data_IF_315953124166
#
_entry.id   IF_315953124166
#
_cell.length_a   1.000
_cell.length_b   1.000
_cell.length_c   1.000
_cell.angle_alpha   90.00
_cell.angle_beta   90.00
_cell.angle_gamma   90.00
#
_symmetry.space_group_name_H-M   'P 1'
#
loop_
_entity.id
_entity.type
_entity.pdbx_description
1 polymer ?
#
# COMPACT_ATOMS: atom_id res chain seq x y z
N UNK A 1 -56.22 -19.43 -22.82
CA UNK A 1 -55.79 -18.09 -22.37
C UNK A 1 -56.36 -17.52 -21.00
N UNK A 2 -55.90 -17.03 -19.93
CA UNK A 2 -54.38 -15.99 -20.22
C UNK A 2 -53.46 -16.62 -19.15
N UNK A 3 -51.99 -15.99 -19.51
CA UNK A 3 -51.18 -15.08 -18.77
C UNK A 3 -51.00 -14.35 -17.41
N UNK A 4 -49.77 -14.68 -16.84
CA UNK A 4 -49.36 -13.69 -15.63
C UNK A 4 -48.21 -14.43 -15.30
N UNK A 5 -47.05 -14.10 -14.71
CA UNK A 5 -46.06 -12.95 -15.08
C UNK A 5 -45.26 -12.82 -13.64
N UNK A 6 -43.70 -13.27 -13.76
CA UNK A 6 -42.29 -13.11 -13.01
C UNK A 6 -42.41 -12.51 -11.84
N UNK A 7 -42.14 -13.47 -11.00
CA UNK A 7 -41.29 -12.69 -9.98
C UNK A 7 -39.59 -13.13 -9.67
N UNK A 8 -38.86 -12.43 -10.56
CA UNK A 8 -37.74 -12.60 -10.11
C UNK A 8 -37.19 -11.65 -9.01
N UNK A 9 -37.67 -11.34 -8.22
CA UNK A 9 -36.58 -11.16 -7.08
C UNK A 9 -35.18 -11.28 -6.89
N UNK A 10 -34.15 -10.54 -7.32
CA UNK A 10 -33.04 -10.65 -7.24
C UNK A 10 -32.97 -9.35 -6.09
N UNK A 11 -32.91 -10.25 -4.93
CA UNK A 11 -31.73 -9.13 -3.99
C UNK A 11 -30.24 -9.02 -4.11
N UNK A 12 -29.96 -9.08 -4.78
CA UNK A 12 -28.06 -8.67 -4.92
C UNK A 12 -27.87 -8.22 -3.89
N UNK A 13 -27.01 -8.31 -3.37
CA UNK A 13 -25.75 -7.96 -2.22
C UNK A 13 -26.04 -6.07 -2.27
N UNK A 14 -26.47 -5.97 -1.14
CA UNK A 14 -26.38 -4.40 -0.67
C UNK A 14 -24.98 -4.45 -0.41
N UNK A 15 -23.92 -4.26 -1.53
CA UNK A 15 -22.77 -3.78 -0.89
C UNK A 15 -22.93 -2.24 -0.71
N UNK A 16 -22.65 -2.19 0.54
CA UNK A 16 -22.56 -0.87 0.98
C UNK A 16 -21.47 -0.40 0.47
N UNK A 17 -21.40 0.93 -0.87
CA UNK A 17 -20.78 1.31 -1.18
C UNK A 17 -20.35 2.39 -0.05
N UNK A 18 -19.68 2.45 0.94
CA UNK A 18 -18.87 3.66 1.38
C UNK A 18 -17.93 3.93 0.59
N UNK A 19 -18.22 4.60 -0.46
CA UNK A 19 -17.66 5.81 -1.14
C UNK A 19 -16.41 6.25 -0.01
N UNK A 20 -15.20 5.81 0.03
CA UNK A 20 -14.17 6.30 1.00
C UNK A 20 -13.14 5.92 -0.90
N UNK A 21 -12.75 6.93 -1.84
CA UNK A 21 -12.13 6.90 -2.98
C UNK A 21 -10.36 7.60 -2.09
N UNK A 22 -10.10 6.59 -0.69
CA UNK A 22 -9.00 6.06 -0.44
C UNK A 22 -8.31 5.12 -1.90
N UNK A 23 -7.71 5.80 -2.39
CA UNK A 23 -6.79 5.66 -3.08
C UNK A 23 -5.49 4.86 -3.00
N UNK A 24 -5.88 4.08 -1.70
CA UNK A 24 -4.30 3.63 -1.31
C UNK A 24 -3.66 2.62 -2.72
N UNK A 25 -2.99 3.05 -3.15
CA UNK A 25 -1.94 2.01 -3.77
C UNK A 25 -1.68 1.13 -3.42
N UNK A 26 -1.82 0.01 -4.18
CA UNK A 26 -1.69 -1.65 -3.88
C UNK A 26 -0.25 -1.67 -3.46
N UNK A 27 0.59 -2.30 -2.78
CA UNK A 27 1.27 -2.54 -2.34
C UNK A 27 2.21 -3.23 -3.23
N UNK A 28 2.07 -3.95 -3.94
CA UNK A 28 2.04 -4.68 -5.45
C UNK A 28 2.44 -3.74 -6.45
N UNK A 29 1.76 -2.53 -6.51
CA UNK A 29 2.15 -1.36 -7.40
C UNK A 29 3.01 -0.68 -7.20
N UNK A 30 3.44 -0.54 -5.54
CA UNK A 30 4.73 0.06 -5.41
C UNK A 30 5.76 -0.59 -5.16
N UNK A 31 5.61 -1.80 -5.20
CA UNK A 31 7.09 -2.71 -5.35
C UNK A 31 7.13 -2.61 -7.10
N UNK A 32 6.08 -2.72 -8.05
CA UNK A 32 6.51 -2.79 -9.21
C UNK A 32 7.60 -1.52 -9.49
N UNK A 33 7.20 0.03 -8.98
CA UNK A 33 7.68 1.24 -8.96
C UNK A 33 9.44 0.88 -8.59
N UNK A 34 9.11 0.67 -7.30
CA UNK A 34 10.97 0.64 -6.64
C UNK A 34 11.33 -0.80 -7.51
N UNK A 35 10.95 -1.60 -7.92
CA UNK A 35 11.75 -2.70 -9.21
C UNK A 35 12.31 -1.65 -10.16
N UNK A 36 11.36 -1.12 -10.90
CA UNK A 36 11.85 0.09 -11.83
C UNK A 36 12.86 1.08 -11.16
N UNK A 37 13.30 1.41 -10.09
CA UNK A 37 14.05 2.43 -9.73
C UNK A 37 13.32 3.56 -9.37
N UNK A 38 11.70 3.99 -9.10
CA UNK A 38 11.72 4.89 -8.66
C UNK A 38 11.66 4.83 -7.21
N UNK A 39 11.63 6.56 -6.92
CA UNK A 39 12.19 7.13 -6.09
C UNK A 39 10.94 7.17 -5.00
N UNK A 40 10.35 6.31 -3.85
CA UNK A 40 9.01 6.34 -3.69
C UNK A 40 9.38 6.90 -1.92
N UNK A 41 8.24 7.90 -1.50
CA UNK A 41 7.44 8.29 -0.56
C UNK A 41 6.50 7.87 0.13
N UNK A 42 7.05 7.24 1.65
CA UNK A 42 5.32 6.09 1.93
C UNK A 42 5.35 7.61 3.33
N UNK A 43 4.30 7.93 2.66
CA UNK A 43 3.35 8.52 4.12
C UNK A 43 2.90 8.37 5.56
N UNK A 44 2.85 8.61 6.26
CA UNK A 44 1.76 7.44 7.60
C UNK A 44 0.31 7.49 7.26
N UNK A 45 -0.19 8.29 5.61
CA UNK A 45 -1.60 7.84 5.42
C UNK A 45 -1.37 6.60 4.51
N UNK A 46 -0.52 6.15 3.84
CA UNK A 46 -0.33 5.00 3.09
C UNK A 46 -1.14 3.62 3.63
N UNK A 47 -0.50 3.90 4.96
CA UNK A 47 -1.26 2.38 6.22
C UNK A 47 -0.61 1.34 5.52
N UNK A 48 0.49 1.41 5.21
CA UNK A 48 1.52 -0.29 4.56
C UNK A 48 1.66 -0.60 6.05
N UNK A 49 1.50 -2.11 5.67
CA UNK A 49 2.09 -2.91 7.62
C UNK A 49 3.84 -3.19 7.26
N UNK A 50 4.46 -3.22 8.36
CA UNK A 50 5.62 -2.83 8.42
C UNK A 50 6.84 -4.05 7.38
N UNK A 51 6.10 -5.23 7.65
CA UNK A 51 6.58 -6.47 6.45
C UNK A 51 6.57 -5.89 5.11
N UNK A 52 5.89 -4.71 4.59
CA UNK A 52 5.29 -4.39 3.08
C UNK A 52 6.17 -3.42 3.15
N UNK A 53 6.81 -2.47 4.16
CA UNK A 53 7.80 -1.32 3.80
C UNK A 53 8.74 -1.96 3.29
N UNK A 54 9.41 -3.02 4.75
CA UNK A 54 10.79 -3.79 4.27
C UNK A 54 10.94 -4.45 2.62
N UNK A 55 10.30 -5.03 2.56
CA UNK A 55 10.33 -5.42 1.32
C UNK A 55 10.19 -4.19 0.03
N UNK A 56 9.63 -3.22 -0.29
CA UNK A 56 9.80 -2.09 -0.99
C UNK A 56 11.44 -1.20 -0.54
N UNK A 57 11.57 -1.34 0.58
CA UNK A 57 12.67 -0.94 0.87
C UNK A 57 14.39 -1.88 0.31
N UNK A 58 13.81 -3.05 0.25
CA UNK A 58 14.83 -3.65 0.12
C UNK A 58 14.68 -3.74 -1.35
N UNK A 59 14.01 -3.49 -2.11
CA UNK A 59 13.65 -3.76 -3.42
C UNK A 59 14.48 -2.37 -4.09
N UNK A 60 13.98 -1.05 -3.86
CA UNK A 60 14.38 0.31 -3.66
C UNK A 60 15.82 0.58 -3.68
N UNK A 61 16.79 -0.34 -2.60
CA UNK A 61 18.05 -0.03 -2.42
C UNK A 61 18.63 -1.02 -3.34
N UNK A 62 18.55 -1.93 -3.43
CA UNK A 62 18.68 -3.42 -4.36
C UNK A 62 18.64 -2.19 -5.87
N UNK A 63 17.82 -1.42 -6.06
CA UNK A 63 18.02 -0.59 -7.50
C UNK A 63 18.84 0.77 -7.20
N UNK A 64 19.40 1.06 -6.58
CA UNK A 64 19.96 2.77 -5.84
C UNK A 64 18.84 3.52 -6.02
N UNK A 65 17.56 3.15 -5.65
CA UNK A 65 16.12 3.99 -5.19
C UNK A 65 16.66 4.36 -4.22
N UNK A 66 15.82 5.69 -3.72
CA UNK A 66 15.56 5.96 -2.57
C UNK A 66 14.53 6.23 -2.23
N UNK A 67 13.93 5.61 -0.79
CA UNK A 67 12.73 5.46 0.24
C UNK A 67 12.25 6.63 1.39
N UNK A 68 11.69 7.33 1.50
CA UNK A 68 11.13 8.38 2.42
C UNK A 68 9.92 7.85 3.33
N UNK A 69 10.54 7.31 4.45
CA UNK A 69 9.46 6.95 5.26
C UNK A 69 8.97 7.83 6.23
N UNK A 70 7.38 8.01 6.42
CA UNK A 70 7.39 8.44 7.48
C UNK A 70 6.94 7.61 8.93
N UNK A 71 7.86 8.32 10.00
CA UNK A 71 7.84 7.03 11.18
C UNK A 71 6.60 7.48 12.28
N UNK A 72 5.60 7.86 11.67
CA UNK A 72 4.49 8.26 12.67
C UNK A 72 3.85 6.90 13.11
N UNK A 73 3.70 6.21 11.87
CA UNK A 73 3.11 4.88 12.39
C UNK A 73 3.83 3.84 12.46
N UNK A 74 5.08 3.83 13.02
CA UNK A 74 5.90 2.79 12.53
C UNK A 74 6.78 2.67 14.05
N UNK A 75 6.70 1.17 14.71
CA UNK A 75 7.46 1.21 15.84
C UNK A 75 8.92 1.69 15.59
N UNK A 76 10.27 1.98 16.81
CA UNK A 76 11.26 2.17 16.68
C UNK A 76 12.00 0.57 15.99
N UNK A 77 12.02 0.01 16.69
CA UNK A 77 12.08 -1.41 15.78
C UNK A 77 11.90 -1.59 14.43
N UNK A 78 10.70 -1.27 14.18
CA UNK A 78 10.72 -1.48 12.62
C UNK A 78 11.16 -0.13 12.15
N UNK A 79 11.63 0.95 12.47
CA UNK A 79 12.27 1.96 11.92
C UNK A 79 13.93 1.65 11.70
N UNK A 80 14.15 1.50 12.70
CA UNK A 80 15.76 0.36 12.61
C UNK A 80 15.93 -1.09 11.62
N UNK A 81 14.80 -1.45 11.37
CA UNK A 81 14.80 -2.67 10.14
C UNK A 81 14.98 -2.17 9.44
N UNK A 82 13.68 -1.06 8.43
CA UNK A 82 13.76 -0.51 7.44
C UNK A 82 15.78 0.51 6.82
N UNK A 83 16.33 0.79 8.38
CA UNK A 83 17.44 1.57 8.02
C UNK A 83 18.47 0.81 7.94
N UNK A 84 18.62 -0.50 8.73
CA UNK A 84 19.38 -1.97 8.47
C UNK A 84 19.32 -2.58 7.05
N UNK A 85 17.89 -2.75 6.08
CA UNK A 85 17.79 -3.11 5.09
C UNK A 85 18.29 -2.20 3.73
N UNK A 86 17.93 -0.78 4.06
CA UNK A 86 17.83 -0.02 3.01
C UNK A 86 19.15 1.13 3.12
N UNK A 87 19.88 1.05 4.26
CA UNK A 87 20.99 1.77 4.09
C UNK A 87 20.85 3.33 4.25
N UNK A 88 21.40 3.68 3.24
CA UNK A 88 22.05 5.53 2.64
C UNK A 88 21.00 5.41 1.97
N UNK A 89 20.10 4.72 1.09
CA UNK A 89 18.80 4.75 0.32
C UNK A 89 17.66 5.28 1.06
N UNK A 90 17.81 4.88 2.16
CA UNK A 90 16.40 5.27 3.04
C UNK A 90 16.34 6.49 4.26
N UNK A 91 15.34 7.30 3.84
CA UNK A 91 15.12 8.68 5.05
C UNK A 91 14.15 8.32 5.77
N UNK A 92 14.12 8.70 6.86
CA UNK A 92 13.22 8.78 7.93
C UNK A 92 12.71 9.92 8.40
N UNK A 93 11.56 10.03 7.72
CA UNK A 93 11.03 11.85 8.29
C UNK A 93 9.76 11.71 9.91
N UNK A 94 10.51 12.19 10.78
CA UNK A 94 9.71 12.10 11.87
C UNK A 94 9.20 13.07 12.42
#
# INVERSE_FOLDING_TARGET
MPTAQKARGGLGQTLGAKGENDMAILPQSVEHLAQMGANIEITAEAGYLPQTVEKIVQIAAGKGAHVTIEAGKYLPQSLERFVQIGGTNVTIRI
#
